data_IF_799802115913
#
_entry.id   IF_799802115913
#
_cell.length_a   1.000
_cell.length_b   1.000
_cell.length_c   1.000
_cell.angle_alpha   90.00
_cell.angle_beta   90.00
_cell.angle_gamma   90.00
#
_symmetry.space_group_name_H-M   'P 1'
#
loop_
_entity.id
_entity.type
_entity.pdbx_description
1 polymer ?
#
# COMPACT_ATOMS: atom_id res chain seq x y z
N UNK A 1 -2.58 -0.36 -18.53
CA UNK A 1 -2.03 -0.14 -17.32
C UNK A 1 -1.34 -1.46 -16.69
N UNK A 2 -0.14 -1.03 -16.42
CA UNK A 2 0.58 -2.47 -15.53
C UNK A 2 -0.12 -2.28 -14.09
N UNK A 3 0.23 -4.14 -14.19
CA UNK A 3 -0.33 -4.34 -12.70
C UNK A 3 0.84 -3.90 -11.25
N UNK A 4 -0.09 -4.31 -10.02
CA UNK A 4 1.07 -4.43 -8.84
C UNK A 4 2.04 -5.63 -8.79
N UNK A 5 3.56 -5.11 -8.81
CA UNK A 5 4.28 -6.44 -8.90
C UNK A 5 4.25 -7.51 -7.83
N UNK A 6 3.84 -6.51 -6.65
CA UNK A 6 3.64 -7.60 -5.38
C UNK A 6 2.51 -8.50 -5.11
N UNK A 7 1.46 -8.23 -6.11
CA UNK A 7 0.46 -8.80 -6.53
C UNK A 7 0.97 -10.53 -7.11
N UNK A 8 1.94 -10.50 -8.03
CA UNK A 8 2.58 -11.58 -9.01
C UNK A 8 3.67 -11.85 -8.79
N UNK A 9 4.29 -11.70 -7.58
CA UNK A 9 5.61 -12.29 -6.62
C UNK A 9 4.29 -13.37 -5.81
N UNK A 10 3.20 -12.95 -5.16
CA UNK A 10 2.68 -14.39 -4.13
C UNK A 10 2.13 -15.22 -5.41
N UNK A 11 1.70 -14.99 -6.70
CA UNK A 11 1.00 -16.46 -8.01
C UNK A 11 2.48 -16.56 -8.45
N UNK A 12 3.48 -16.40 -8.22
CA UNK A 12 4.95 -17.33 -9.28
C UNK A 12 5.30 -18.19 -8.16
N UNK A 13 5.20 -17.77 -6.73
CA UNK A 13 5.34 -18.77 -5.73
C UNK A 13 4.36 -20.18 -5.46
N UNK A 14 3.30 -20.00 -6.11
CA UNK A 14 2.23 -20.86 -6.24
C UNK A 14 2.13 -21.88 -7.53
N UNK A 15 2.89 -21.48 -8.20
CA UNK A 15 3.24 -22.15 -9.42
C UNK A 15 4.32 -23.39 -9.41
N UNK A 16 4.90 -23.30 -8.44
CA UNK A 16 6.31 -24.18 -8.36
C UNK A 16 5.85 -25.71 -7.14
N UNK A 17 4.63 -25.57 -6.84
CA UNK A 17 4.45 -26.78 -5.95
C UNK A 17 2.92 -27.51 -6.20
N UNK A 18 2.61 -28.45 -7.57
CA UNK A 18 2.00 -28.84 -7.35
C UNK A 18 1.96 -30.55 -7.47
N UNK A 19 1.74 -30.63 -6.31
CA UNK A 19 1.08 -32.46 -5.75
C UNK A 19 1.25 -32.55 -4.31
N UNK A 20 -0.54 -32.42 -4.07
CA UNK A 20 -1.18 -32.86 -3.28
C UNK A 20 -1.09 -32.27 -1.76
N UNK A 21 -2.16 -31.63 -1.04
CA UNK A 21 -3.03 -32.22 -0.52
C UNK A 21 -4.64 -30.75 -0.11
N UNK A 22 -5.43 -31.58 0.07
CA UNK A 22 -6.68 -30.61 0.39
C UNK A 22 -6.59 -29.52 1.85
N UNK A 23 -5.82 -28.58 1.72
CA UNK A 23 -5.94 -27.30 2.60
C UNK A 23 -6.80 -26.17 1.40
N UNK A 24 -7.79 -25.68 2.01
CA UNK A 24 -8.33 -24.77 1.29
C UNK A 24 -7.58 -23.76 0.79
N UNK A 25 -6.96 -23.55 -0.45
CA UNK A 25 -6.11 -22.73 -1.10
C UNK A 25 -6.87 -21.38 -0.46
N UNK A 26 -6.13 -20.57 -0.14
CA UNK A 26 -6.87 -18.95 -0.36
C UNK A 26 -6.77 -18.63 -1.49
N UNK A 27 -8.24 -18.40 -1.95
CA UNK A 27 -8.39 -17.61 -3.39
C UNK A 27 -7.35 -16.79 -3.63
N UNK A 28 -7.51 -16.91 -5.44
CA UNK A 28 -6.29 -16.50 -5.68
C UNK A 28 -7.04 -14.88 -6.20
N UNK A 29 -5.96 -13.35 -5.29
CA UNK A 29 -6.75 -12.76 -5.59
C UNK A 29 -7.49 -11.99 -6.63
N UNK A 30 -8.55 -11.18 -6.51
CA UNK A 30 -9.42 -10.75 -7.80
C UNK A 30 -8.62 -10.23 -9.30
N UNK A 31 -7.88 -9.34 -8.87
CA UNK A 31 -6.85 -9.11 -10.04
C UNK A 31 -5.56 -10.21 -10.65
N UNK A 32 -5.54 -11.15 -9.98
CA UNK A 32 -5.02 -12.43 -10.40
C UNK A 32 -5.39 -13.32 -11.34
N UNK A 33 -7.08 -13.10 -10.58
CA UNK A 33 -8.28 -14.00 -11.45
C UNK A 33 -8.29 -13.02 -13.01
N UNK A 34 -8.09 -11.57 -13.18
CA UNK A 34 -8.72 -10.72 -14.24
C UNK A 34 -7.78 -9.67 -14.33
N UNK A 35 -6.83 -9.72 -14.58
CA UNK A 35 -5.69 -8.93 -14.69
C UNK A 35 -6.11 -7.49 -15.70
N UNK A 36 -7.24 -7.47 -16.33
CA UNK A 36 -8.35 -6.22 -16.75
C UNK A 36 -8.71 -5.29 -15.88
N UNK A 37 -9.14 -5.64 -14.94
CA UNK A 37 -9.44 -4.53 -13.34
C UNK A 37 -8.31 -4.01 -12.93
N UNK A 38 -8.42 -2.71 -11.93
CA UNK A 38 -7.70 -2.14 -10.82
C UNK A 38 -7.70 -3.20 -9.87
N UNK A 39 -6.62 -3.13 -9.15
CA UNK A 39 -6.66 -3.58 -7.76
C UNK A 39 -7.21 -3.24 -6.69
N UNK A 40 -8.28 -3.42 -5.45
CA UNK A 40 -8.80 -2.44 -4.84
C UNK A 40 -7.81 -2.99 -3.47
N UNK A 41 -7.71 -1.67 -3.51
CA UNK A 41 -6.99 -1.53 -1.76
C UNK A 41 -7.34 -0.76 -0.53
N UNK A 42 -8.12 -1.88 0.34
CA UNK A 42 -8.94 -1.01 1.76
C UNK A 42 -8.05 -1.07 2.95
N UNK A 43 -8.14 0.21 3.43
CA UNK A 43 -7.42 0.33 4.60
C UNK A 43 -7.81 0.52 5.63
N UNK A 44 -7.15 0.31 6.94
CA UNK A 44 -7.30 -0.75 8.04
C UNK A 44 -6.37 0.37 8.74
N UNK A 45 -7.20 0.98 10.04
CA UNK A 45 -6.55 2.36 10.89
C UNK A 45 -7.06 2.20 12.31
N UNK A 46 -7.57 1.20 12.51
CA UNK A 46 -7.92 0.58 14.08
C UNK A 46 -6.65 0.33 14.94
N UNK A 47 -6.54 0.71 16.12
CA UNK A 47 -5.37 0.65 16.67
C UNK A 47 -5.02 -0.46 17.97
N UNK A 48 -6.08 -1.61 18.09
CA UNK A 48 -5.89 -2.50 18.84
C UNK A 48 -6.19 -3.72 18.20
N UNK A 49 -5.26 -4.84 18.53
CA UNK A 49 -5.41 -5.98 18.25
C UNK A 49 -6.25 -6.73 17.70
N UNK A 50 -7.26 -6.76 18.38
CA UNK A 50 -8.75 -7.51 18.09
C UNK A 50 -9.44 -6.55 17.33
N UNK A 51 -9.32 -5.70 17.29
CA UNK A 51 -9.83 -4.51 15.95
C UNK A 51 -9.25 -4.60 14.78
N UNK A 52 -7.99 -4.71 14.74
CA UNK A 52 -7.22 -4.83 13.49
C UNK A 52 -7.39 -6.14 13.04
N UNK A 53 -7.55 -7.54 13.75
CA UNK A 53 -7.36 -8.74 13.18
C UNK A 53 -8.93 -9.12 12.73
N UNK A 54 -9.81 -8.69 13.33
CA UNK A 54 -11.52 -8.25 12.78
C UNK A 54 -11.69 -7.76 11.84
N UNK A 55 -11.02 -6.05 11.91
CA UNK A 55 -11.13 -5.63 10.55
C UNK A 55 -10.87 -6.69 9.01
N UNK A 56 -9.45 -7.01 9.90
CA UNK A 56 -8.86 -7.83 8.37
C UNK A 56 -9.05 -8.74 7.81
N UNK A 57 -10.01 -9.52 8.99
CA UNK A 57 -10.60 -10.08 8.69
C UNK A 57 -12.09 -10.17 7.75
N UNK A 58 -12.62 -9.54 8.37
CA UNK A 58 -14.02 -8.85 7.75
C UNK A 58 -13.55 -7.88 6.13
N UNK A 59 -12.44 -7.54 5.79
CA UNK A 59 -12.00 -7.29 4.27
C UNK A 59 -11.97 -8.62 3.87
N UNK A 60 -11.03 -9.49 4.11
CA UNK A 60 -11.01 -10.72 3.40
C UNK A 60 -12.46 -11.35 2.91
N UNK A 61 -12.86 -11.71 4.15
CA UNK A 61 -14.38 -12.62 3.57
C UNK A 61 -15.19 -11.83 2.52
N UNK A 62 -14.95 -10.67 2.42
CA UNK A 62 -15.92 -10.22 1.10
C UNK A 62 -15.37 -10.73 0.07
N UNK A 63 -13.90 -11.50 -0.30
CA UNK A 63 -13.40 -11.95 -1.56
C UNK A 63 -13.31 -11.21 -2.85
N UNK A 64 -13.23 -9.70 -2.92
CA UNK A 64 -13.20 -8.90 -3.66
C UNK A 64 -12.25 -7.77 -3.45
N UNK A 65 -11.39 -7.84 -2.53
CA UNK A 65 -10.10 -7.41 -2.09
C UNK A 65 -8.54 -7.66 -2.50
N UNK A 66 -7.95 -7.26 -3.14
CA UNK A 66 -6.26 -7.54 -3.64
C UNK A 66 -5.39 -7.31 -2.68
N UNK A 67 -5.55 -6.32 -1.38
CA UNK A 67 -4.33 -5.46 -1.21
C UNK A 67 -5.34 -4.98 0.38
N UNK A 68 -4.87 -5.15 1.39
CA UNK A 68 -5.01 -4.19 2.93
C UNK A 68 -3.61 -3.35 2.82
N UNK A 69 -3.99 -2.23 2.98
CA UNK A 69 -3.67 -1.10 3.40
C UNK A 69 -3.67 -0.76 5.14
N UNK A 70 -2.09 -1.46 5.80
CA UNK A 70 -2.07 -1.40 7.27
C UNK A 70 -2.12 0.97 7.46
N UNK A 71 -2.62 1.01 7.90
CA UNK A 71 -2.16 2.46 8.10
C UNK A 71 -1.41 2.48 9.24
N UNK A 72 -0.55 2.78 9.68
CA UNK A 72 0.24 2.44 11.07
C UNK A 72 0.20 3.78 12.00
N UNK A 73 -0.17 4.87 11.21
CA UNK A 73 -0.08 6.11 11.54
C UNK A 73 -1.21 6.45 12.95
N UNK A 74 -2.29 5.89 13.32
CA UNK A 74 -3.52 5.80 13.87
C UNK A 74 -2.63 5.53 15.81
N UNK A 75 -1.55 3.94 15.31
CA UNK A 75 -0.91 3.26 16.04
C UNK A 75 -0.07 4.16 16.91
N UNK A 76 0.51 4.59 15.84
CA UNK A 76 2.20 5.48 16.60
C UNK A 76 1.58 6.82 17.08
N UNK A 77 0.24 6.82 16.79
CA UNK A 77 -0.12 8.78 17.41
C UNK A 77 -0.94 8.47 18.35
N UNK A 78 -1.81 6.83 18.86
CA UNK A 78 -2.48 6.56 20.43
C UNK A 78 -1.04 6.16 21.25
N UNK A 79 0.55 5.65 20.65
CA UNK A 79 1.35 5.26 21.90
C UNK A 79 2.11 6.55 22.42
N UNK A 80 2.21 7.82 21.18
CA UNK A 80 2.79 8.45 21.27
C UNK A 80 1.96 9.69 22.16
N UNK A 81 1.09 9.54 22.66
CA UNK A 81 0.01 10.21 23.69
C UNK A 81 -0.16 9.54 24.87
N UNK A 82 0.72 8.90 25.42
CA UNK A 82 0.75 7.79 26.88
C UNK A 82 2.03 8.09 27.20
N UNK A 83 2.89 8.62 26.82
CA UNK A 83 4.29 8.30 27.03
C UNK A 83 5.21 9.42 27.49
N UNK A 84 6.39 9.41 28.15
CA UNK A 84 7.07 10.83 28.05
C UNK A 84 8.68 10.67 27.41
N UNK A 85 8.63 11.50 26.89
CA UNK A 85 9.68 12.13 25.74
C UNK A 85 11.33 11.28 26.02
N UNK A 86 11.12 10.02 25.58
CA UNK A 86 13.17 9.79 25.38
C UNK A 86 13.80 10.23 24.45
N UNK A 87 14.69 9.92 23.95
CA UNK A 87 15.41 10.41 23.04
C UNK A 87 15.09 9.33 21.34
N UNK A 88 15.29 10.83 20.56
CA UNK A 88 14.57 10.30 19.21
C UNK A 88 14.96 9.00 18.61
N UNK A 89 16.47 8.47 19.16
CA UNK A 89 16.34 7.17 18.12
C UNK A 89 15.25 5.97 19.17
N UNK A 90 15.43 6.03 20.83
CA UNK A 90 15.00 4.86 21.60
C UNK A 90 13.11 4.92 21.27
N UNK A 91 12.99 6.47 20.95
CA UNK A 91 11.58 6.40 21.07
C UNK A 91 11.06 5.48 19.43
N UNK A 92 11.82 5.95 18.22
CA UNK A 92 11.71 5.32 16.93
C UNK A 92 11.68 3.63 17.21
N UNK A 93 12.26 3.07 17.92
CA UNK A 93 12.73 1.90 18.15
C UNK A 93 11.34 1.32 19.02
N UNK A 94 11.38 1.73 19.83
CA UNK A 94 9.76 1.72 20.57
C UNK A 94 8.75 1.69 19.77
N UNK A 95 8.40 2.40 19.28
CA UNK A 95 7.49 2.51 18.36
C UNK A 95 7.26 1.10 17.06
N UNK A 96 8.52 1.16 16.40
CA UNK A 96 8.75 0.43 15.17
C UNK A 96 8.62 -1.57 16.21
N UNK A 97 9.50 -1.47 17.42
CA UNK A 97 8.86 -2.77 18.41
C UNK A 97 6.88 -2.97 18.68
N UNK A 98 6.79 -1.93 18.48
CA UNK A 98 5.03 -2.02 19.01
C UNK A 98 4.46 -2.53 17.55
N UNK A 99 4.72 -1.55 16.38
CA UNK A 99 4.40 -2.18 15.21
C UNK A 99 4.87 -3.63 14.96
N UNK A 100 5.86 -4.14 15.04
CA UNK A 100 6.21 -5.25 14.65
C UNK A 100 5.39 -6.39 15.72
N UNK A 101 5.15 -6.12 17.16
CA UNK A 101 4.59 -6.81 17.85
C UNK A 101 3.11 -7.19 17.34
N UNK A 102 2.49 -5.76 16.44
CA UNK A 102 0.40 -6.21 16.07
C UNK A 102 0.78 -6.87 14.68
N UNK A 103 1.96 -6.69 13.69
CA UNK A 103 1.97 -7.32 12.80
C UNK A 103 1.15 -8.63 12.31
N UNK A 104 1.09 -9.23 13.06
CA UNK A 104 0.20 -10.99 13.66
C UNK A 104 -1.03 -10.97 13.08
N UNK A 105 -1.57 -9.30 13.45
CA UNK A 105 -2.70 -9.64 13.55
C UNK A 105 -3.45 -8.97 12.46
N UNK A 106 -2.69 -8.49 11.39
CA UNK A 106 -2.51 -8.66 9.93
C UNK A 106 -2.50 -9.01 8.83
N UNK A 107 -1.44 -9.99 9.21
CA UNK A 107 -0.74 -11.28 8.44
C UNK A 107 -1.93 -12.43 8.04
N UNK A 108 -2.73 -12.58 9.70
CA UNK A 108 -3.65 -13.50 9.65
C UNK A 108 -4.91 -13.27 8.21
N UNK A 109 -5.35 -12.36 7.92
CA UNK A 109 -5.81 -12.06 7.00
C UNK A 109 -5.37 -13.09 5.75
N UNK A 110 -4.28 -13.49 5.37
CA UNK A 110 -3.93 -14.00 4.34
C UNK A 110 -3.66 -13.02 3.20
N UNK A 111 -3.85 -11.71 2.65
CA UNK A 111 -4.11 -10.76 1.37
C UNK A 111 -2.68 -9.91 1.77
N UNK A 112 -2.06 -9.87 0.56
CA UNK A 112 -0.91 -8.64 0.93
C UNK A 112 -1.44 -7.43 1.11
N UNK A 113 -0.22 -6.88 1.84
CA UNK A 113 0.04 -5.66 2.75
C UNK A 113 0.74 -4.66 2.68
N UNK A 114 0.35 -3.50 2.49
CA UNK A 114 0.67 -2.80 2.30
C UNK A 114 1.30 -1.78 3.52
N UNK A 115 2.14 -1.45 4.14
CA UNK A 115 2.11 -0.98 5.39
C UNK A 115 2.37 0.77 4.71
N UNK A 116 1.70 1.66 5.36
CA UNK A 116 1.82 3.35 5.32
C UNK A 116 2.13 3.96 6.74
N UNK A 117 2.73 4.26 6.50
CA UNK A 117 3.04 5.57 7.58
C UNK A 117 3.01 7.07 7.21
N UNK A 118 1.40 7.43 7.41
CA UNK A 118 1.10 8.65 6.94
C UNK A 118 1.03 9.99 7.61
N UNK A 119 2.47 10.43 7.15
CA UNK A 119 2.24 11.63 8.44
C UNK A 119 1.62 12.86 8.60
N UNK A 120 0.98 13.99 9.24
CA UNK A 120 0.39 15.23 9.17
C UNK A 120 0.61 15.75 7.57
N UNK A 121 1.74 15.82 7.38
CA UNK A 121 2.24 16.85 6.38
C UNK A 121 1.38 16.33 4.74
N UNK A 122 0.98 15.18 4.99
CA UNK A 122 0.14 14.18 3.98
C UNK A 122 -0.95 14.20 4.63
N UNK A 123 -1.73 14.65 5.31
CA UNK A 123 -2.86 14.07 6.25
C UNK A 123 -3.24 12.92 6.46
N UNK A 124 -1.98 12.22 7.38
CA UNK A 124 -2.05 11.51 8.19
C UNK A 124 -2.34 11.86 9.84
N UNK A 125 -2.45 10.95 10.64
CA UNK A 125 -1.47 11.72 12.32
C UNK A 125 -0.85 11.41 13.02
N UNK A 126 0.30 10.92 12.50
CA UNK A 126 1.59 10.80 12.77
C UNK A 126 2.62 12.01 12.70
N UNK A 127 2.76 12.48 14.07
CA UNK A 127 3.96 13.17 13.97
C UNK A 127 5.02 12.82 14.17
N UNK A 128 5.98 12.66 13.46
CA UNK A 128 7.23 12.20 13.31
C UNK A 128 7.72 12.64 12.51
N UNK A 129 9.14 13.21 13.52
CA UNK A 129 10.52 13.98 12.97
C UNK A 129 11.05 13.25 11.20
N UNK A 130 11.69 13.92 10.73
CA UNK A 130 12.12 13.10 9.16
C UNK A 130 13.50 12.00 9.33
N UNK A 131 14.26 12.00 10.63
CA UNK A 131 15.50 11.14 11.12
C UNK A 131 14.27 10.03 11.77
N UNK A 132 13.24 10.17 12.56
CA UNK A 132 12.20 9.59 13.13
C UNK A 132 11.46 8.37 11.87
N UNK A 133 10.99 8.98 11.19
CA UNK A 133 9.99 8.06 9.95
C UNK A 133 10.77 7.48 9.47
N UNK A 134 12.40 7.82 9.00
CA UNK A 134 13.15 6.95 8.16
C UNK A 134 13.29 5.88 9.27
N UNK A 135 13.76 5.92 10.69
CA UNK A 135 14.06 4.41 11.43
C UNK A 135 13.64 3.98 11.34
N UNK A 136 12.41 4.15 12.09
CA UNK A 136 10.81 3.57 12.52
C UNK A 136 10.67 2.42 10.92
N UNK A 137 10.50 3.37 9.83
CA UNK A 137 10.42 2.13 8.47
C UNK A 137 11.64 0.93 8.16
N UNK A 138 12.46 2.11 8.50
CA UNK A 138 14.15 0.87 8.45
C UNK A 138 14.03 -0.26 9.34
N UNK A 139 13.95 -0.04 10.74
CA UNK A 139 13.63 -1.22 11.75
C UNK A 139 12.46 -2.18 11.41
N UNK A 140 10.80 -1.49 10.67
CA UNK A 140 9.82 -2.51 10.57
C UNK A 140 10.24 -3.52 9.14
N UNK A 141 10.89 -2.37 8.25
CA UNK A 141 11.26 -3.34 6.91
C UNK A 141 12.28 -4.78 7.48
N UNK A 142 13.74 -4.65 8.48
CA UNK A 142 14.33 -5.16 8.88
C UNK A 142 13.59 -6.43 9.34
N UNK A 143 12.76 -6.36 10.77
CA UNK A 143 11.97 -6.55 11.57
C UNK A 143 11.03 -7.97 10.93
N UNK A 144 10.11 -6.81 9.59
CA UNK A 144 9.56 -8.34 9.06
C UNK A 144 10.19 -9.40 8.13
N UNK A 145 11.67 -9.38 7.80
CA UNK A 145 12.13 -9.90 6.78
C UNK A 145 12.64 -10.98 7.46
N UNK A 146 12.50 -11.52 8.62
CA UNK A 146 13.77 -12.58 9.28
C UNK A 146 15.09 -12.39 9.31
N UNK A 147 15.92 -12.96 9.87
CA UNK A 147 17.15 -12.75 10.09
C UNK A 147 17.69 -12.95 8.29
N UNK A 148 18.48 -12.16 7.62
CA UNK A 148 18.42 -12.19 6.50
C UNK A 148 19.45 -13.48 6.15
N UNK A 149 18.63 -14.27 4.89
CA UNK A 149 19.02 -15.52 4.46
C UNK A 149 20.41 -15.56 4.07
N UNK A 150 21.54 -15.99 4.42
CA UNK A 150 22.92 -15.94 4.27
C UNK A 150 22.75 -16.24 2.57
N UNK A 151 23.53 -15.33 2.05
CA UNK A 151 23.78 -15.86 0.24
C UNK A 151 24.96 -16.95 0.49
N UNK A 152 24.65 -18.16 0.60
CA UNK A 152 25.54 -19.04 0.28
C UNK A 152 24.63 -19.97 0.18
N UNK A 153 24.64 -20.32 -1.23
CA UNK A 153 23.74 -22.05 -2.43
C UNK A 153 24.43 -22.93 -1.23
N UNK A 154 23.06 -22.49 -0.47
CA UNK A 154 22.86 -24.46 0.06
C UNK A 154 22.00 -25.17 -0.48
N UNK A 155 21.16 -26.68 -0.44
CA UNK A 155 20.87 -27.41 -0.68
C UNK A 155 19.21 -27.21 -0.49
N UNK A 156 18.44 -27.80 -1.47
CA UNK A 156 16.90 -27.76 -1.06
C UNK A 156 16.39 -28.64 0.23
N UNK A 157 16.25 -28.09 1.11
CA UNK A 157 15.52 -28.35 2.20
C UNK A 157 14.05 -28.35 2.20
N UNK A 158 12.92 -29.95 1.55
CA UNK A 158 11.84 -29.64 1.51
C UNK A 158 10.86 -29.40 2.76
N UNK A 159 10.95 -28.08 3.01
CA UNK A 159 10.58 -27.57 4.23
C UNK A 159 9.40 -26.89 2.97
N UNK A 160 7.53 -27.38 3.34
CA UNK A 160 6.64 -27.33 3.12
C UNK A 160 6.26 -25.42 3.27
N UNK A 161 6.79 -24.40 2.40
CA UNK A 161 6.67 -23.17 2.90
C UNK A 161 4.94 -22.80 2.40
N UNK A 162 4.48 -22.32 3.91
CA UNK A 162 3.76 -21.74 3.86
C UNK A 162 3.67 -20.37 3.10
N UNK A 163 2.65 -19.95 2.17
CA UNK A 163 3.23 -19.02 1.11
C UNK A 163 4.11 -17.54 2.11
N UNK A 164 4.95 -17.01 2.13
CA UNK A 164 5.14 -16.06 2.72
C UNK A 164 4.15 -15.00 2.15
N UNK A 165 3.49 -14.52 3.31
CA UNK A 165 2.95 -13.41 3.02
C UNK A 165 3.64 -12.29 2.20
N UNK A 166 2.99 -11.37 1.21
CA UNK A 166 3.75 -10.32 0.14
C UNK A 166 3.49 -8.88 1.14
N UNK A 167 4.39 -8.53 1.39
CA UNK A 167 4.74 -6.68 2.42
C UNK A 167 4.93 -5.87 1.27
N UNK A 168 4.36 -4.54 1.23
CA UNK A 168 4.96 -3.96 1.07
C UNK A 168 5.11 -2.47 1.51
N UNK A 169 5.89 -2.06 1.26
CA UNK A 169 5.89 -0.24 2.17
C UNK A 169 5.46 0.78 0.98
N UNK A 170 4.69 1.75 1.88
CA UNK A 170 4.50 3.32 1.38
C UNK A 170 5.41 4.02 1.59
N UNK A 171 6.42 4.91 0.93
CA UNK A 171 6.83 5.94 1.51
C UNK A 171 6.76 7.41 0.77
N UNK A 172 6.82 8.01 1.34
CA UNK A 172 6.50 9.62 0.89
C UNK A 172 7.99 9.94 0.36
N UNK A 173 7.34 10.39 -0.94
CA UNK A 173 8.82 10.40 -1.76
C UNK A 173 9.48 11.62 -1.80
N UNK A 174 8.85 13.02 -1.05
CA UNK A 174 9.35 14.42 -0.48
C UNK A 174 10.25 14.40 0.74
N UNK A 175 10.41 12.69 1.32
CA UNK A 175 11.59 12.50 2.27
C UNK A 175 13.04 12.88 1.79
N UNK A 176 13.73 13.51 2.58
CA UNK A 176 14.89 13.68 2.36
C UNK A 176 15.94 12.29 2.15
N UNK A 177 14.72 11.29 3.33
CA UNK A 177 15.91 9.76 3.24
C UNK A 177 14.81 8.91 2.14
N UNK A 178 14.26 9.22 1.45
CA UNK A 178 13.02 8.14 0.81
C UNK A 178 13.75 7.31 -0.13
N UNK A 179 15.10 7.64 -1.10
CA UNK A 179 15.97 6.88 -1.98
C UNK A 179 16.34 5.84 -1.13
N UNK A 180 17.51 6.01 0.23
CA UNK A 180 17.82 5.15 0.99
C UNK A 180 16.84 4.09 1.28
N UNK A 181 16.06 4.72 2.19
CA UNK A 181 14.46 4.00 2.59
C UNK A 181 14.34 2.64 1.63
N UNK A 182 13.71 3.55 0.07
CA UNK A 182 14.03 2.51 -0.93
C UNK A 182 14.74 1.02 -1.18
N UNK A 183 15.71 1.70 -1.22
CA UNK A 183 16.93 0.85 -1.16
C UNK A 183 16.75 0.11 0.09
N UNK A 184 16.91 0.53 1.21
CA UNK A 184 16.39 -0.47 2.24
C UNK A 184 15.25 -1.40 2.26
N UNK A 185 14.18 -1.14 1.59
CA UNK A 185 13.32 -2.04 1.42
C UNK A 185 13.42 -3.24 0.67
N UNK A 186 14.29 -3.00 -0.83
CA UNK A 186 14.79 -3.83 -1.82
C UNK A 186 15.57 -4.37 -1.52
N UNK A 187 16.48 -4.11 -0.48
CA UNK A 187 17.50 -5.08 0.23
C UNK A 187 16.95 -6.05 0.85
N UNK A 188 15.44 -6.10 1.45
CA UNK A 188 14.81 -7.10 2.41
C UNK A 188 13.65 -7.71 1.65
N UNK A 189 13.70 -7.65 0.19
CA UNK A 189 12.96 -8.46 -0.57
C UNK A 189 11.32 -7.57 -0.59
N UNK A 190 11.34 -6.28 0.20
CA UNK A 190 9.67 -5.42 0.22
C UNK A 190 9.59 -4.48 -0.91
N UNK A 191 8.52 -4.33 -1.60
CA UNK A 191 7.98 -3.90 -2.90
C UNK A 191 7.74 -1.96 -1.97
N UNK A 192 7.83 -1.16 -2.85
CA UNK A 192 7.73 0.14 -2.10
C UNK A 192 6.63 0.81 -3.24
N UNK A 193 5.76 1.75 -2.97
CA UNK A 193 4.79 2.44 -3.44
C UNK A 193 5.39 3.98 -3.05
N UNK A 194 6.44 4.55 -3.91
CA UNK A 194 6.77 5.93 -3.70
C UNK A 194 5.27 6.79 -3.57
N UNK A 195 4.94 7.79 -2.54
CA UNK A 195 3.74 8.54 -2.17
C UNK A 195 3.67 9.67 -2.40
N UNK A 196 3.00 10.40 -3.19
CA UNK A 196 2.61 11.55 -2.89
C UNK A 196 1.01 12.62 -2.61
N UNK A 197 0.76 13.31 -1.72
CA UNK A 197 -0.33 13.77 -1.05
C UNK A 197 -0.72 15.30 -1.28
N UNK A 198 -1.42 15.94 -2.12
CA UNK A 198 -1.69 17.09 -1.60
C UNK A 198 -3.03 17.55 -1.27
N UNK A 199 -3.70 18.17 0.20
CA UNK A 199 -4.91 18.17 0.30
C UNK A 199 -5.71 19.39 0.11
N UNK A 200 -4.81 20.09 0.05
CA UNK A 200 -5.32 21.64 -0.56
C UNK A 200 -5.04 22.18 -1.70
N UNK A 201 -5.10 21.25 -2.70
CA UNK A 201 -5.26 21.04 -4.07
C UNK A 201 -5.16 20.35 -5.31
N UNK A 202 -4.93 20.59 -6.40
CA UNK A 202 -4.38 19.59 -7.27
C UNK A 202 -3.24 20.58 -7.87
N UNK A 203 -1.85 19.61 -7.83
CA UNK A 203 -0.62 20.51 -8.59
C UNK A 203 -0.94 20.87 -9.92
N UNK A 204 -0.12 21.31 -10.35
CA UNK A 204 0.05 21.46 -11.86
C UNK A 204 0.14 20.36 -12.65
N UNK A 205 -0.14 20.32 -14.23
CA UNK A 205 0.36 18.96 -14.85
C UNK A 205 2.06 19.00 -15.24
N UNK A 206 2.84 19.77 -14.91
CA UNK A 206 4.11 19.67 -14.82
C UNK A 206 4.82 18.97 -13.80
N UNK A 207 4.33 19.76 -12.60
CA UNK A 207 4.46 19.05 -11.57
C UNK A 207 4.03 17.97 -11.51
N UNK A 208 2.89 17.52 -11.23
CA UNK A 208 2.55 15.70 -11.74
C UNK A 208 3.02 14.80 -12.37
N UNK A 209 3.56 15.39 -13.18
CA UNK A 209 4.25 14.26 -14.67
C UNK A 209 5.73 14.34 -13.94
N UNK A 210 6.72 15.00 -13.47
CA UNK A 210 7.63 15.34 -12.36
C UNK A 210 7.53 14.56 -11.46
N UNK A 211 6.56 14.26 -10.35
CA UNK A 211 6.64 13.64 -9.51
C UNK A 211 6.36 12.44 -9.99
N UNK A 212 5.46 11.71 -11.10
CA UNK A 212 5.59 10.17 -11.33
C UNK A 212 6.99 10.02 -11.45
N UNK A 213 7.99 10.92 -12.79
CA UNK A 213 9.06 10.41 -13.05
C UNK A 213 10.19 10.48 -12.24
N UNK A 214 10.21 11.33 -10.91
CA UNK A 214 11.27 11.91 -9.84
C UNK A 214 10.53 10.09 -8.89
N UNK A 215 9.43 9.47 -8.61
CA UNK A 215 9.34 8.22 -7.85
C UNK A 215 9.87 7.20 -8.48
N UNK A 216 9.94 6.98 -10.15
CA UNK A 216 10.26 5.78 -11.06
C UNK A 216 11.52 6.05 -10.72
N UNK A 217 12.06 7.29 -10.75
CA UNK A 217 13.74 7.42 -10.82
C UNK A 217 14.24 6.81 -9.86
N UNK A 218 13.63 7.08 -8.73
CA UNK A 218 14.33 6.85 -7.26
C UNK A 218 14.15 5.53 -7.01
N UNK A 219 13.80 4.34 -7.78
CA UNK A 219 13.40 3.08 -7.94
C UNK A 219 12.13 2.45 -6.96
N UNK A 220 11.29 3.57 -7.10
CA UNK A 220 9.96 2.82 -6.78
C UNK A 220 9.15 1.87 -7.48
N UNK A 221 8.48 0.67 -6.58
CA UNK A 221 7.72 -0.52 -7.75
C UNK A 221 6.71 0.12 -7.74
N UNK A 222 5.67 1.24 -7.71
CA UNK A 222 4.81 1.81 -7.89
C UNK A 222 4.60 3.04 -7.91
N UNK A 223 3.99 4.40 -8.58
CA UNK A 223 3.67 5.44 -8.30
C UNK A 223 2.55 6.03 -8.14
N UNK A 224 2.56 6.89 -6.32
CA UNK A 224 1.65 6.93 -6.40
C UNK A 224 1.19 8.72 -5.76
N UNK A 225 0.11 9.05 -6.90
CA UNK A 225 -0.70 10.37 -6.22
C UNK A 225 -2.13 10.88 -5.95
N UNK A 226 -1.98 11.52 -5.05
CA UNK A 226 -3.30 11.95 -4.62
C UNK A 226 -3.25 13.28 -4.61
N UNK A 227 -4.15 13.95 -4.91
CA UNK A 227 -4.47 15.56 -4.81
C UNK A 227 -6.28 15.35 -4.70
N UNK A 228 -6.13 16.79 -3.77
CA UNK A 228 -7.70 17.34 -3.67
C UNK A 228 -8.23 18.37 -4.64
N UNK A 229 -9.12 18.04 -5.57
CA UNK A 229 -9.30 19.02 -6.23
C UNK A 229 -10.88 19.96 -6.22
N UNK A 230 -10.60 21.12 -6.71
CA UNK A 230 -11.31 22.43 -6.35
C UNK A 230 -12.65 22.71 -7.29
N UNK A 231 -11.79 21.66 -8.50
CA UNK A 231 -13.15 21.48 -9.30
C UNK A 231 -12.83 20.47 -10.24
N UNK A 232 -14.28 20.42 -11.14
CA UNK A 232 -13.94 19.17 -12.13
C UNK A 232 -12.88 19.31 -12.91
N UNK A 233 -12.29 20.48 -13.67
CA UNK A 233 -11.29 20.03 -14.22
C UNK A 233 -9.85 19.85 -13.96
N UNK A 234 -9.82 19.77 -12.64
CA UNK A 234 -8.98 19.35 -12.13
C UNK A 234 -9.11 17.46 -11.48
N UNK A 235 -10.13 17.47 -11.68
CA UNK A 235 -10.47 15.70 -11.86
C UNK A 235 -10.02 15.13 -13.07
N UNK A 236 -10.06 15.58 -14.30
CA UNK A 236 -9.97 15.64 -15.44
C UNK A 236 -8.26 15.75 -15.88
N UNK A 237 -7.88 16.92 -15.27
CA UNK A 237 -6.08 16.74 -15.38
C UNK A 237 -5.56 16.08 -14.49
N UNK A 238 -5.70 15.00 -13.50
CA UNK A 238 -5.37 14.49 -12.88
C UNK A 238 -5.07 13.33 -13.85
N UNK A 239 -6.68 13.04 -14.15
CA UNK A 239 -6.87 11.63 -15.15
C UNK A 239 -6.03 11.40 -16.20
N UNK A 240 -5.66 13.05 -16.97
CA UNK A 240 -4.89 13.29 -18.08
C UNK A 240 -3.73 13.08 -17.87
N UNK A 241 -2.85 13.37 -16.70
CA UNK A 241 -1.55 12.86 -16.38
C UNK A 241 -1.59 11.54 -15.82
N UNK A 242 -2.42 10.97 -15.14
CA UNK A 242 -1.93 9.85 -14.98
C UNK A 242 -2.02 8.55 -16.12
N UNK A 243 -2.90 8.69 -16.81
CA UNK A 243 -2.41 8.32 -18.74
C UNK A 243 -1.23 8.64 -18.87
N UNK A 244 -0.84 9.93 -19.47
CA UNK A 244 0.37 10.08 -19.53
C UNK A 244 1.66 9.65 -18.80
N UNK A 245 1.79 9.37 -17.65
CA UNK A 245 2.59 8.37 -16.85
C UNK A 245 2.45 6.98 -17.09
N UNK A 246 1.20 6.39 -17.46
CA UNK A 246 1.17 5.21 -17.76
C UNK A 246 2.15 4.90 -18.76
N UNK A 247 1.85 5.59 -19.68
CA UNK A 247 2.70 5.66 -21.13
C UNK A 247 4.10 6.24 -20.64
N UNK A 248 4.65 7.04 -20.04
CA UNK A 248 6.11 7.31 -19.97
C UNK A 248 6.67 6.44 -19.17
N UNK A 249 6.50 6.23 -18.10
CA UNK A 249 7.13 5.41 -16.80
C UNK A 249 7.21 4.10 -16.84
N UNK A 250 7.89 3.42 -16.94
CA UNK A 250 8.04 1.78 -17.15
C UNK A 250 7.31 1.40 -15.61
N UNK A 251 7.20 2.11 -14.55
CA UNK A 251 6.54 0.96 -13.22
C UNK A 251 5.02 1.69 -13.20
N UNK A 252 3.78 0.39 -12.65
CA UNK A 252 2.53 1.07 -12.27
C UNK A 252 2.52 2.37 -12.00
N UNK A 253 1.43 3.24 -12.36
CA UNK A 253 0.96 4.92 -11.17
C UNK A 253 -0.26 4.68 -10.85
N UNK A 254 -0.60 5.40 -10.23
CA UNK A 254 -1.60 5.44 -9.53
C UNK A 254 -2.32 6.56 -9.22
N UNK A 255 -3.03 7.50 -9.82
CA UNK A 255 -3.50 9.06 -9.65
C UNK A 255 -5.17 9.02 -8.85
N UNK A 256 -4.96 9.57 -8.09
CA UNK A 256 -6.07 9.78 -7.02
C UNK A 256 -7.02 11.15 -6.78
N UNK A 257 -7.82 11.28 -7.56
CA UNK A 257 -8.40 12.46 -7.41
C UNK A 257 -9.47 12.33 -5.83
N UNK A 258 -9.35 12.63 -4.83
CA UNK A 258 -9.56 12.88 -3.65
C UNK A 258 -11.07 13.23 -3.59
N UNK A 259 -11.75 12.92 -2.01
CA UNK A 259 -13.17 13.87 -2.04
C UNK A 259 -13.89 13.21 -3.18
N UNK A 260 -15.42 14.11 -2.72
CA UNK A 260 -16.57 14.02 -3.27
C UNK A 260 -16.58 13.71 -4.75
N UNK A 261 -15.81 15.04 -4.88
CA UNK A 261 -15.70 15.67 -6.67
C UNK A 261 -14.42 14.78 -7.22
N UNK A 262 -13.66 13.78 -6.94
CA UNK A 262 -12.79 13.40 -7.20
C UNK A 262 -13.26 11.58 -7.15
N UNK A 263 -14.57 11.01 -7.05
CA UNK A 263 -14.97 10.00 -6.63
C UNK A 263 -14.75 9.16 -8.40
N UNK A 264 -15.02 10.04 -9.39
CA UNK A 264 -14.82 9.61 -10.79
C UNK A 264 -13.28 8.43 -10.82
N UNK A 265 -12.31 9.68 -10.26
CA UNK A 265 -10.96 8.97 -10.91
C UNK A 265 -11.15 7.61 -9.85
N UNK A 266 -11.61 7.16 -8.85
CA UNK A 266 -11.85 5.68 -8.66
C UNK A 266 -12.07 5.22 -8.75
N UNK A 267 -13.63 5.38 -9.54
CA UNK A 267 -14.58 4.10 -10.88
C UNK A 267 -13.88 4.00 -12.19
N UNK A 268 -13.18 4.91 -12.52
CA UNK A 268 -12.48 5.02 -13.35
C UNK A 268 -11.10 4.91 -14.37
N UNK A 269 -10.84 5.17 -13.03
CA UNK A 269 -9.31 5.84 -13.39
C UNK A 269 -8.59 4.66 -13.58
N UNK A 270 -8.73 3.15 -13.80
CA UNK A 270 -8.08 1.77 -14.88
C UNK A 270 -8.12 2.72 -16.26
N UNK A 271 -9.04 3.10 -16.67
CA UNK A 271 -9.39 3.67 -18.44
C UNK A 271 -8.00 4.52 -18.37
N UNK A 272 -7.45 5.15 -17.34
CA UNK A 272 -6.53 6.23 -17.39
C UNK A 272 -5.28 5.46 -16.81
N UNK A 273 -5.04 4.44 -16.66
CA UNK A 273 -4.20 3.79 -16.59
C UNK A 273 -3.36 3.56 -15.06
N UNK A 274 -4.77 3.73 -13.84
CA UNK A 274 -4.54 3.72 -12.75
C UNK A 274 -4.44 1.84 -12.16
N UNK A 275 -3.41 1.48 -11.98
CA UNK A 275 -3.28 0.26 -11.53
C UNK A 275 -4.21 -0.27 -10.40
N UNK A 276 -4.62 0.58 -9.55
CA UNK A 276 -4.89 0.25 -8.32
C UNK A 276 -6.23 1.52 -8.20
N UNK A 277 -7.01 1.26 -7.10
CA UNK A 277 -7.90 2.05 -6.42
C UNK A 277 -8.51 1.58 -4.99
N UNK A 278 -8.51 2.65 -4.23
CA UNK A 278 -8.84 2.50 -3.04
C UNK A 278 -10.51 2.71 -3.04
N UNK A 279 -10.80 1.69 -2.46
CA UNK A 279 -12.58 1.40 -1.41
C UNK A 279 -12.57 1.40 -0.10
N UNK A 280 -13.41 1.10 0.55
CA UNK A 280 -13.49 1.03 2.01
C UNK A 280 -14.82 0.07 2.86
N UNK A 281 -14.54 -0.61 3.69
CA UNK A 281 -15.35 -1.53 4.24
C UNK A 281 -17.05 -1.00 4.77
N UNK A 282 -17.88 -0.94 4.11
CA UNK A 282 -18.99 0.05 4.09
C UNK A 282 -19.46 1.07 5.67
N UNK A 283 -18.55 0.23 6.98
CA UNK A 283 -18.93 1.03 8.27
C UNK A 283 -17.78 2.54 8.02
N UNK A 284 -17.27 2.91 7.53
CA UNK A 284 -16.13 3.88 7.22
C UNK A 284 -16.77 5.00 6.49
N UNK A 285 -16.86 6.20 7.48
CA UNK A 285 -17.98 7.60 7.26
C UNK A 285 -17.31 9.03 6.43
N UNK A 286 -16.00 8.74 5.95
CA UNK A 286 -15.60 9.91 5.18
C UNK A 286 -16.33 9.92 4.03
N UNK A 287 -16.16 11.76 3.72
CA UNK A 287 -17.05 11.94 2.16
C UNK A 287 -15.80 11.45 1.32
N UNK A 288 -16.53 11.15 0.18
CA UNK A 288 -16.23 10.69 -0.98
C UNK A 288 -15.36 9.37 -1.26
N UNK A 289 -15.71 8.56 -0.41
CA UNK A 289 -14.95 6.80 -0.10
C UNK A 289 -16.42 6.07 -0.98
N UNK A 290 -16.14 5.21 -1.54
CA UNK A 290 -16.70 4.19 -1.67
C UNK A 290 -16.91 2.83 -1.54
N UNK A 291 -17.61 2.03 -1.19
CA UNK A 291 -18.07 0.79 -0.29
C UNK A 291 -17.37 -0.04 -1.71
N UNK A 292 -16.48 -1.20 -0.94
CA UNK A 292 -15.58 -2.27 -1.37
C UNK A 292 -16.73 -3.04 -2.72
N UNK A 293 -17.90 -3.25 -2.11
CA UNK A 293 -18.97 -4.06 -2.67
C UNK A 293 -19.60 -3.26 -3.66
N UNK A 294 -19.75 -2.22 -3.64
CA UNK A 294 -19.82 -1.43 -4.78
C UNK A 294 -18.83 -1.00 -5.87
N UNK A 295 -17.42 -1.17 -5.39
CA UNK A 295 -16.73 -0.41 -6.76
C UNK A 295 -15.87 -1.95 -7.23
N UNK A 296 -16.20 -2.84 -6.27
CA UNK A 296 -15.82 -3.96 -7.00
C UNK A 296 -17.19 -4.85 -8.18
N UNK A 297 -18.31 -4.33 -7.55
CA UNK A 297 -19.45 -4.42 -8.48
C UNK A 297 -19.12 -3.91 -9.53
N UNK A 298 -19.06 -2.28 -9.62
CA UNK A 298 -18.57 -1.83 -10.72
C UNK A 298 -17.57 -2.21 -11.91
N UNK A 299 -16.03 -2.43 -11.28
CA UNK A 299 -15.32 -3.04 -11.82
C UNK A 299 -15.64 -4.17 -12.07
N UNK A 300 -16.19 -5.08 -11.82
CA UNK A 300 -17.02 -6.53 -12.46
C UNK A 300 -17.62 -6.10 -14.31
N UNK A 301 -18.54 -5.14 -13.91
CA UNK A 301 -19.50 -4.77 -14.97
C UNK A 301 -18.88 -3.89 -15.78
N UNK A 302 -17.63 -3.21 -15.81
CA UNK A 302 -16.52 -2.19 -16.98
C UNK A 302 -15.57 -3.71 -17.64
N UNK A 303 -15.41 -4.28 -16.80
CA UNK A 303 -13.76 -5.10 -16.93
C UNK A 303 -14.00 -6.52 -16.65
N UNK A 304 -14.86 -6.69 -16.31
CA UNK A 304 -15.72 -8.80 -16.45
C UNK A 304 -15.44 -8.89 -18.09
#
# INVERSE_FOLDING_TARGET
MKQLPFLNDAADRRGADDSSTSAAIPAATPVAADPRRPAIIVPVQVTSPEEIAAQCSAIAETGVVDVIEWRIDPVIASIADEGSRGSDAAESQALAEAILGLAVHVRRAGLPVLITLRTGFEGGVADVSEGGYAEILTRIVTGLSGPPTPTTAAAPTTTTATPALTWALDVEIERSQAADLIDTAHNHGISVVASHHNFAGTDSAESLAATFTTMAGSGADVAKIAMMPQTHADVTELLRVTAQADEVVEIPVLGISMGRLGRTSRVMGGDFGSCASFAQLAQSSAPGQIAVTDLAGIFDRLYG
#
